data_IF_851910122597
#
_entry.id   IF_851910122597
#
_cell.length_a   1.000
_cell.length_b   1.000
_cell.length_c   1.000
_cell.angle_alpha   90.00
_cell.angle_beta   90.00
_cell.angle_gamma   90.00
#
_symmetry.space_group_name_H-M   'P 1'
#
loop_
_entity.id
_entity.type
_entity.pdbx_description
1 polymer ?
#
# COMPACT_ATOMS: atom_id res chain seq x y z
N UNK A 1 -1.13 18.25 16.03
CA UNK A 1 -2.69 18.39 16.87
C UNK A 1 -3.25 18.34 15.55
N UNK A 2 -3.86 17.56 14.37
CA UNK A 2 -4.18 17.95 13.45
C UNK A 2 -5.17 18.65 12.83
N UNK A 3 -4.60 19.20 11.57
CA UNK A 3 -5.50 20.31 10.84
C UNK A 3 -7.13 19.44 10.25
N UNK A 4 -7.58 18.40 10.44
CA UNK A 4 -8.48 17.23 11.04
C UNK A 4 -9.67 18.58 11.87
N UNK A 5 -8.77 19.07 12.97
CA UNK A 5 -9.91 19.48 13.86
C UNK A 5 -10.48 20.45 13.90
N UNK A 6 -8.97 21.34 13.36
CA UNK A 6 -9.33 23.20 12.88
C UNK A 6 -11.12 23.12 11.98
N UNK A 7 -10.63 21.74 10.83
CA UNK A 7 -11.63 22.24 10.01
C UNK A 7 -13.19 21.63 9.90
N UNK A 8 -13.49 20.76 10.78
CA UNK A 8 -14.80 20.21 11.42
C UNK A 8 -15.01 21.60 12.31
N UNK A 9 -14.28 22.31 13.49
CA UNK A 9 -14.41 23.13 13.87
C UNK A 9 -15.16 24.22 13.04
N UNK A 10 -14.82 24.94 12.44
CA UNK A 10 -14.72 25.69 11.41
C UNK A 10 -15.64 25.45 10.64
N UNK A 11 -16.38 24.13 9.95
CA UNK A 11 -17.48 23.76 9.31
C UNK A 11 -18.93 23.43 10.64
N UNK A 12 -18.90 23.01 11.52
CA UNK A 12 -20.03 23.32 12.60
C UNK A 12 -20.20 24.67 12.60
N UNK A 13 -19.34 25.67 12.80
CA UNK A 13 -19.40 26.86 12.98
C UNK A 13 -20.57 27.81 11.60
N UNK A 14 -19.70 27.46 10.59
CA UNK A 14 -20.16 28.23 9.50
C UNK A 14 -21.53 27.69 9.43
N UNK A 15 -22.22 26.51 9.35
CA UNK A 15 -23.35 26.28 9.30
C UNK A 15 -24.44 26.16 10.82
N UNK A 16 -23.83 26.46 12.17
CA UNK A 16 -24.37 26.89 13.08
C UNK A 16 -25.01 28.69 12.95
N UNK A 17 -23.87 29.28 12.18
CA UNK A 17 -24.09 30.68 11.98
C UNK A 17 -24.95 31.16 11.22
N UNK A 18 -25.03 30.15 9.87
CA UNK A 18 -26.18 30.41 9.20
C UNK A 18 -27.20 30.62 9.81
N UNK A 19 -27.38 29.28 10.62
CA UNK A 19 -28.90 29.12 11.33
C UNK A 19 -29.36 29.84 11.89
N UNK A 20 -28.47 30.41 13.06
CA UNK A 20 -28.34 31.84 14.17
C UNK A 20 -28.79 33.32 13.18
N UNK A 21 -28.60 33.42 12.15
CA UNK A 21 -28.96 34.65 11.30
C UNK A 21 -29.83 34.66 11.13
N UNK A 22 -30.38 33.41 10.53
CA UNK A 22 -32.29 33.36 9.66
C UNK A 22 -33.18 33.78 10.56
N UNK A 23 -32.95 32.68 11.80
CA UNK A 23 -33.96 33.55 13.13
C UNK A 23 -33.79 34.48 13.67
N UNK A 24 -32.67 35.07 13.69
CA UNK A 24 -32.84 36.28 14.19
C UNK A 24 -33.26 37.18 13.12
N UNK A 25 -32.52 37.09 11.96
CA UNK A 25 -33.56 38.34 10.57
C UNK A 25 -35.22 37.84 10.85
N UNK A 26 -35.54 36.81 10.82
CA UNK A 26 -37.02 36.41 10.86
C UNK A 26 -37.52 36.99 11.82
N UNK A 27 -37.14 36.88 13.19
CA UNK A 27 -37.64 37.79 14.34
C UNK A 27 -37.66 39.12 14.43
N UNK A 28 -36.26 39.59 14.34
CA UNK A 28 -36.02 41.37 13.87
C UNK A 28 -37.05 41.54 12.57
N UNK A 29 -37.27 40.96 11.72
CA UNK A 29 -38.55 41.42 10.97
C UNK A 29 -39.92 41.68 11.76
N UNK A 30 -40.19 41.02 12.41
CA UNK A 30 -41.67 41.13 13.47
C UNK A 30 -41.57 42.60 14.41
N UNK A 31 -40.22 42.87 14.55
CA UNK A 31 -40.19 44.27 15.38
C UNK A 31 -39.32 45.39 14.31
N UNK A 32 -39.81 45.20 13.20
CA UNK A 32 -39.23 45.90 12.19
C UNK A 32 -37.99 46.86 12.26
N UNK A 33 -37.09 45.63 12.17
CA UNK A 33 -35.88 46.10 12.37
C UNK A 33 -34.78 45.36 11.52
N UNK A 34 -34.17 46.30 11.09
CA UNK A 34 -32.79 46.09 10.23
C UNK A 34 -31.54 46.18 10.81
N UNK A 35 -31.08 44.33 10.22
CA UNK A 35 -30.08 43.61 10.65
C UNK A 35 -29.23 43.81 9.52
N UNK A 36 -28.16 44.06 9.14
CA UNK A 36 -26.96 44.27 8.31
C UNK A 36 -26.03 42.95 8.65
N UNK A 37 -25.13 43.03 9.76
CA UNK A 37 -24.13 41.94 10.32
C UNK A 37 -24.78 41.88 11.17
N UNK A 38 -24.32 40.28 11.81
CA UNK A 38 -24.20 39.77 13.02
C UNK A 38 -22.96 39.00 13.30
N UNK A 39 -22.13 39.20 14.14
CA UNK A 39 -20.96 38.65 14.69
C UNK A 39 -21.13 37.67 16.43
N UNK A 40 -20.87 36.37 16.22
CA UNK A 40 -21.03 35.84 17.13
C UNK A 40 -20.11 35.68 17.56
N UNK A 41 -19.60 36.22 18.88
CA UNK A 41 -18.56 36.33 19.52
C UNK A 41 -17.63 34.95 20.22
N UNK A 42 -18.76 34.40 20.70
CA UNK A 42 -18.38 33.31 21.66
C UNK A 42 -19.65 32.70 21.93
N UNK A 43 -19.32 31.10 21.32
CA UNK A 43 -19.95 29.70 21.22
C UNK A 43 -19.55 28.90 22.61
N UNK A 44 -20.25 28.73 23.55
CA UNK A 44 -20.39 27.98 24.77
C UNK A 44 -20.69 26.49 24.73
N UNK A 45 -20.23 25.66 24.00
CA UNK A 45 -21.06 24.12 24.22
C UNK A 45 -20.60 23.72 25.52
N UNK A 46 -21.10 22.95 25.96
CA UNK A 46 -21.96 21.87 27.28
C UNK A 46 -20.81 21.19 27.22
N UNK A 47 -19.90 20.64 28.17
CA UNK A 47 -18.98 19.93 28.24
C UNK A 47 -18.88 17.92 27.62
N UNK A 48 -20.65 18.26 28.01
CA UNK A 48 -20.84 16.67 27.45
C UNK A 48 -21.50 16.67 25.86
N UNK A 49 -21.50 18.06 25.28
CA UNK A 49 -21.78 18.09 23.64
C UNK A 49 -20.25 18.13 23.05
N UNK A 50 -19.46 18.33 23.19
CA UNK A 50 -18.30 18.44 22.55
C UNK A 50 -17.96 16.54 22.68
N UNK A 51 -18.13 16.14 23.95
CA UNK A 51 -17.33 14.85 24.25
C UNK A 51 -18.28 13.91 23.25
N UNK A 52 -19.65 14.32 23.01
CA UNK A 52 -20.95 12.98 22.45
C UNK A 52 -20.34 13.82 20.72
N UNK A 53 -19.91 14.50 20.29
CA UNK A 53 -19.17 14.62 19.07
C UNK A 53 -17.81 14.24 19.04
N UNK A 54 -17.05 14.41 19.56
CA UNK A 54 -15.69 13.73 19.48
C UNK A 54 -16.18 12.34 19.40
N UNK A 55 -16.62 11.65 20.04
CA UNK A 55 -16.95 10.16 20.32
C UNK A 55 -17.50 9.80 18.43
N UNK A 56 -18.60 10.36 18.31
CA UNK A 56 -18.84 10.25 17.20
C UNK A 56 -17.77 10.37 15.96
N UNK A 57 -16.89 11.14 15.88
CA UNK A 57 -16.14 11.81 14.67
C UNK A 57 -14.85 10.75 15.25
N UNK A 58 -14.64 9.88 16.56
CA UNK A 58 -13.94 9.09 16.17
C UNK A 58 -14.32 7.60 15.51
N UNK A 59 -15.60 7.43 16.11
CA UNK A 59 -16.59 5.79 15.57
C UNK A 59 -16.28 6.27 13.76
N UNK A 60 -16.73 7.44 13.26
CA UNK A 60 -16.61 7.29 11.94
C UNK A 60 -15.25 7.26 11.06
N UNK A 61 -13.99 7.76 11.92
CA UNK A 61 -12.85 7.75 11.45
C UNK A 61 -12.24 5.88 11.79
N UNK A 62 -12.96 5.21 12.58
CA UNK A 62 -12.75 4.01 12.78
C UNK A 62 -13.19 3.44 11.64
N UNK A 63 -14.69 3.74 11.49
CA UNK A 63 -15.39 2.88 10.37
C UNK A 63 -14.78 2.71 9.16
N UNK A 64 -14.14 4.52 8.73
CA UNK A 64 -13.21 4.69 7.46
C UNK A 64 -12.17 3.98 7.34
N UNK A 65 -11.18 3.81 8.55
CA UNK A 65 -10.28 3.16 8.47
C UNK A 65 -10.66 1.32 8.71
N UNK A 66 -11.54 1.02 8.77
CA UNK A 66 -11.64 -0.51 8.93
C UNK A 66 -11.92 -0.57 7.74
N UNK A 67 -13.13 -0.20 6.75
CA UNK A 67 -13.09 -0.21 5.60
C UNK A 67 -12.04 -0.34 4.34
N UNK A 68 -11.22 0.56 4.72
CA UNK A 68 -9.69 0.94 4.28
C UNK A 68 -8.78 -0.57 3.71
N UNK A 69 -8.57 -0.66 5.56
CA UNK A 69 -8.51 -2.19 6.28
C UNK A 69 -8.61 -3.42 5.31
N UNK A 70 -9.70 -3.54 4.92
CA UNK A 70 -10.79 -4.60 4.19
C UNK A 70 -10.59 -4.57 2.83
N UNK A 71 -9.91 -3.30 1.66
CA UNK A 71 -10.11 -3.31 0.59
C UNK A 71 -8.65 -3.28 0.38
N UNK A 72 -7.82 -2.91 1.05
CA UNK A 72 -6.16 -2.72 1.45
C UNK A 72 -5.92 -4.65 0.94
N UNK A 73 -6.55 -5.23 1.98
CA UNK A 73 -6.25 -6.80 2.13
C UNK A 73 -6.56 -7.32 0.57
N UNK A 74 -7.76 -6.84 0.63
CA UNK A 74 -8.62 -7.71 -1.22
C UNK A 74 -7.47 -7.36 -1.97
N UNK A 75 -6.82 -6.07 -2.14
CA UNK A 75 -5.69 -5.40 -3.34
C UNK A 75 -4.75 -6.67 -3.21
N UNK A 76 -4.46 -6.39 -1.99
CA UNK A 76 -2.86 -7.74 -1.56
C UNK A 76 -3.14 -8.80 -2.17
N UNK A 77 -4.61 -9.52 -2.00
CA UNK A 77 -4.30 -10.79 -1.98
C UNK A 77 -4.79 -11.00 -3.66
N UNK A 78 -5.53 -9.53 -4.42
CA UNK A 78 -5.22 -9.60 -5.90
C UNK A 78 -3.85 -9.73 -6.53
N UNK A 79 -3.53 -8.89 -5.86
CA UNK A 79 -1.85 -8.48 -6.27
C UNK A 79 -0.51 -9.79 -6.41
N UNK A 80 -1.09 -10.63 -5.16
CA UNK A 80 -0.13 -11.93 -5.21
C UNK A 80 -0.48 -12.91 -5.85
N UNK A 81 -2.30 -13.02 -6.19
CA UNK A 81 -2.52 -13.94 -7.64
C UNK A 81 -1.91 -13.72 -9.13
N UNK A 82 -2.17 -12.28 -9.16
CA UNK A 82 -1.44 -11.57 -10.54
C UNK A 82 -0.11 -11.95 -10.75
N UNK A 83 0.60 -11.29 -9.44
CA UNK A 83 2.65 -11.90 -9.40
C UNK A 83 2.48 -13.42 -9.45
N UNK A 84 1.82 -14.01 -9.25
CA UNK A 84 2.25 -15.53 -9.57
C UNK A 84 1.47 -16.04 -10.82
N UNK A 85 0.66 -15.80 -11.19
CA UNK A 85 0.16 -15.94 -12.29
C UNK A 85 1.41 -15.58 -13.16
N UNK A 86 1.64 -14.13 -13.66
CA UNK A 86 2.51 -13.28 -14.55
C UNK A 86 3.71 -14.48 -14.41
N UNK A 87 4.20 -14.56 -12.94
CA UNK A 87 5.56 -15.57 -12.79
C UNK A 87 5.52 -16.63 -13.72
N UNK A 88 4.34 -17.68 -13.14
CA UNK A 88 4.17 -18.96 -13.82
C UNK A 88 4.30 -19.07 -15.09
N UNK A 89 3.09 -18.09 -15.87
CA UNK A 89 3.29 -17.88 -17.24
C UNK A 89 4.73 -17.34 -18.34
N UNK A 90 5.05 -16.66 -17.47
CA UNK A 90 6.86 -15.93 -17.85
C UNK A 90 7.70 -17.98 -17.57
N UNK A 91 7.36 -18.37 -16.37
CA UNK A 91 8.52 -19.41 -16.45
C UNK A 91 7.72 -20.50 -17.53
N UNK A 92 6.75 -21.04 -17.97
CA UNK A 92 6.39 -21.38 -19.32
C UNK A 92 6.97 -21.27 -20.34
N UNK A 93 6.92 -20.26 -20.58
CA UNK A 93 7.58 -19.28 -22.03
C UNK A 93 8.97 -19.40 -21.72
N UNK A 94 9.39 -19.39 -20.57
CA UNK A 94 10.71 -19.57 -20.62
C UNK A 94 11.32 -21.24 -20.76
N UNK A 95 10.91 -21.67 -20.64
CA UNK A 95 10.95 -23.48 -20.39
C UNK A 95 10.89 -23.67 -22.00
N UNK A 96 9.53 -23.08 -22.22
CA UNK A 96 9.47 -23.68 -23.98
C UNK A 96 10.67 -23.21 -24.64
N UNK A 97 10.92 -22.06 -24.63
CA UNK A 97 12.11 -21.35 -25.24
C UNK A 97 13.39 -22.00 -24.73
N UNK A 98 13.56 -22.77 -23.89
CA UNK A 98 14.87 -23.16 -23.01
C UNK A 98 14.71 -24.80 -24.01
N UNK A 99 13.34 -25.19 -24.03
CA UNK A 99 13.47 -26.91 -24.89
C UNK A 99 14.14 -27.02 -26.06
N UNK A 100 13.22 -25.87 -26.82
CA UNK A 100 13.81 -25.24 -28.11
C UNK A 100 15.48 -25.50 -28.87
N UNK A 101 16.10 -24.93 -27.10
CA UNK A 101 17.65 -24.40 -27.45
C UNK A 101 18.69 -25.30 -26.27
N UNK A 102 18.73 -26.63 -26.64
CA UNK A 102 19.71 -27.26 -25.38
C UNK A 102 20.60 -26.71 -24.93
N UNK A 103 21.43 -25.67 -26.01
CA UNK A 103 22.61 -25.35 -25.45
C UNK A 103 22.52 -23.51 -24.67
N UNK A 104 20.73 -23.42 -25.09
CA UNK A 104 21.06 -21.57 -24.14
C UNK A 104 21.07 -22.39 -22.72
N UNK A 105 20.53 -23.49 -22.25
CA UNK A 105 20.84 -23.75 -20.61
C UNK A 105 22.37 -23.96 -20.32
N UNK A 106 23.16 -24.53 -21.01
CA UNK A 106 24.51 -24.68 -20.55
C UNK A 106 25.08 -23.30 -20.45
N UNK A 107 24.79 -22.09 -21.51
CA UNK A 107 25.43 -20.91 -21.85
C UNK A 107 24.61 -20.05 -20.34
N UNK A 108 23.94 -19.91 -20.01
CA UNK A 108 23.19 -19.88 -18.75
C UNK A 108 23.59 -19.86 -17.69
N UNK A 109 23.95 -21.74 -17.56
CA UNK A 109 24.82 -22.06 -16.21
C UNK A 109 26.23 -21.43 -16.27
N UNK A 110 26.97 -20.98 -17.34
CA UNK A 110 28.25 -21.00 -17.21
C UNK A 110 28.28 -19.28 -16.98
N UNK A 111 27.64 -18.62 -17.37
CA UNK A 111 27.09 -17.01 -16.78
C UNK A 111 26.82 -17.41 -15.46
N UNK A 112 25.55 -17.89 -14.93
CA UNK A 112 25.06 -18.04 -13.65
C UNK A 112 26.48 -18.26 -12.84
N UNK A 113 27.60 -19.42 -13.01
CA UNK A 113 28.44 -19.69 -12.43
C UNK A 113 29.43 -18.13 -12.67
N UNK A 114 29.81 -17.73 -13.53
CA UNK A 114 30.45 -16.55 -13.66
C UNK A 114 30.66 -15.68 -12.59
N UNK A 115 28.58 -15.17 -12.85
CA UNK A 115 28.10 -13.98 -11.79
C UNK A 115 28.99 -14.45 -10.14
N UNK A 116 28.19 -15.98 -10.01
CA UNK A 116 28.17 -16.38 -8.68
C UNK A 116 30.08 -16.30 -8.05
N UNK A 117 31.35 -16.47 -9.49
CA UNK A 117 32.56 -16.36 -9.52
C UNK A 117 33.45 -15.30 -9.08
N UNK A 118 32.36 -14.32 -9.68
CA UNK A 118 32.78 -13.07 -9.72
C UNK A 118 32.39 -11.55 -7.91
N UNK A 119 31.10 -12.59 -7.78
CA UNK A 119 30.48 -11.46 -6.31
C UNK A 119 31.12 -12.63 -5.38
N UNK A 120 31.79 -13.90 -5.25
CA UNK A 120 32.71 -14.43 -4.19
C UNK A 120 34.49 -13.98 -4.45
N UNK A 121 34.65 -13.59 -5.60
CA UNK A 121 36.24 -12.86 -5.55
C UNK A 121 36.05 -11.83 -5.11
N UNK A 122 34.71 -11.15 -5.40
CA UNK A 122 35.15 -10.00 -4.44
C UNK A 122 34.46 -9.81 -2.81
N UNK A 123 33.98 -10.37 -2.35
CA UNK A 123 33.77 -10.83 -1.22
C UNK A 123 35.02 -10.80 -0.25
N UNK A 124 35.49 -10.28 0.87
CA UNK A 124 36.34 -10.23 1.81
C UNK A 124 36.50 -11.45 2.30
N UNK A 125 35.55 -12.01 2.89
CA UNK A 125 35.44 -13.04 3.81
C UNK A 125 35.80 -14.64 2.43
N UNK A 126 37.05 -14.62 2.97
CA UNK A 126 37.46 -16.15 2.24
C UNK A 126 37.10 -17.52 2.68
N UNK A 127 35.88 -17.69 3.08
CA UNK A 127 35.84 -19.26 3.31
C UNK A 127 36.10 -20.05 1.87
N UNK A 128 36.63 -21.43 2.19
CA UNK A 128 36.78 -22.12 1.38
C UNK A 128 35.38 -23.18 0.85
N UNK A 129 34.84 -22.52 0.11
CA UNK A 129 33.84 -22.93 -0.31
C UNK A 129 33.87 -24.01 -1.38
N UNK A 130 33.48 -25.34 -1.10
CA UNK A 130 34.41 -26.75 -2.05
C UNK A 130 33.04 -26.15 -3.60
N UNK A 131 34.24 -26.36 -4.82
CA UNK A 131 33.12 -26.43 -6.10
C UNK A 131 31.84 -27.23 -5.87
N UNK A 132 31.84 -28.20 -5.02
CA UNK A 132 30.14 -29.13 -5.28
C UNK A 132 28.94 -27.69 -4.67
N UNK A 133 29.50 -26.91 -3.61
CA UNK A 133 28.46 -25.98 -3.30
C UNK A 133 28.28 -25.03 -4.02
N UNK A 134 28.84 -25.02 -4.95
CA UNK A 134 28.71 -24.02 -5.91
C UNK A 134 28.25 -24.21 -7.22
N UNK A 135 27.59 -25.55 -7.60
CA UNK A 135 27.32 -26.39 -8.06
C UNK A 135 28.23 -25.57 -9.48
N UNK A 136 29.62 -25.42 -9.32
CA UNK A 136 30.29 -25.15 -10.42
C UNK A 136 30.83 -26.49 -11.35
N UNK A 137 30.65 -27.79 -10.85
CA UNK A 137 30.95 -28.94 -10.97
C UNK A 137 30.37 -29.25 -12.47
N UNK A 138 30.85 -28.37 -13.71
CA UNK A 138 30.48 -28.71 -15.46
C UNK A 138 30.71 -29.65 -15.97
N UNK A 139 30.97 -31.00 -14.95
CA UNK A 139 31.45 -32.76 -15.19
C UNK A 139 30.59 -33.44 -14.35
N UNK A 140 29.23 -32.67 -13.90
CA UNK A 140 28.70 -33.76 -12.70
C UNK A 140 27.38 -34.62 -14.17
N UNK A 141 27.99 -36.02 -13.99
CA UNK A 141 27.23 -36.87 -14.55
C UNK A 141 25.50 -36.69 -14.86
N UNK A 142 25.13 -36.18 -13.20
CA UNK A 142 23.78 -36.30 -12.96
C UNK A 142 22.84 -35.59 -14.31
N UNK A 143 23.31 -34.89 -15.19
CA UNK A 143 22.88 -34.18 -16.13
C UNK A 143 23.25 -34.47 -17.61
N UNK A 144 23.99 -35.29 -18.24
CA UNK A 144 24.35 -36.33 -19.00
C UNK A 144 22.67 -36.82 -19.47
N UNK A 145 22.44 -37.18 -18.66
CA UNK A 145 21.24 -38.67 -18.39
C UNK A 145 20.13 -37.91 -18.70
N UNK A 146 19.87 -36.49 -18.33
CA UNK A 146 18.59 -36.13 -18.84
C UNK A 146 18.45 -35.51 -20.21
N UNK A 147 19.83 -35.40 -20.82
CA UNK A 147 19.59 -34.96 -22.33
C UNK A 147 19.72 -36.52 -22.94
N UNK A 148 20.42 -37.76 -22.32
CA UNK A 148 20.29 -38.73 -23.39
C UNK A 148 18.59 -39.36 -22.64
N UNK A 149 18.10 -38.97 -22.70
CA UNK A 149 16.13 -39.40 -23.36
C UNK A 149 16.61 -40.72 -24.00
N UNK A 150 16.69 -41.69 -24.09
CA UNK A 150 15.92 -43.31 -24.42
C UNK A 150 15.20 -43.39 -23.70
#
# INVERSE_FOLDING_TARGET
>A
MSLSLIYVLFCSGVQVSLLIRRDLIERAKDFNIILDDVAITELSFSKEYTAAVEAKQVAQQEAQRAQFYVEKAKQDQRHKIIQAEGEAEAAKMLGQAVMKNPGYLKLRRIRAAQNIAKTVAASQNKVYLSADSLILNLQDSSFNKLSLGK
#
